data_IF_692280246695
#
_entry.id   IF_692280246695
#
_cell.length_a   1.000
_cell.length_b   1.000
_cell.length_c   1.000
_cell.angle_alpha   90.00
_cell.angle_beta   90.00
_cell.angle_gamma   90.00
#
_symmetry.space_group_name_H-M   'P 1'
#
loop_
_entity.id
_entity.type
_entity.pdbx_description
1 polymer ?
#
# COMPACT_ATOMS: atom_id res chain seq x y z
N UNK A 1 46.39 28.15 -0.59
CA UNK A 1 46.70 26.34 -0.80
C UNK A 1 45.93 26.47 1.10
N UNK A 2 44.53 25.90 0.25
CA UNK A 2 44.23 24.13 0.56
C UNK A 2 44.37 23.49 2.19
N UNK A 3 42.68 23.76 2.69
CA UNK A 3 41.90 22.72 2.67
C UNK A 3 42.43 21.63 4.01
N UNK A 4 41.46 20.85 5.31
CA UNK A 4 39.96 20.99 4.71
C UNK A 4 39.43 21.06 6.45
N UNK A 5 38.01 21.53 6.35
CA UNK A 5 37.43 21.45 7.63
C UNK A 5 37.40 19.91 7.18
N UNK A 6 37.26 19.63 8.45
CA UNK A 6 36.55 18.24 8.68
C UNK A 6 35.10 18.16 9.59
N UNK A 7 34.14 17.96 8.61
CA UNK A 7 33.11 17.61 8.56
C UNK A 7 32.71 16.19 8.96
N UNK A 8 32.44 15.81 9.99
CA UNK A 8 31.85 14.33 10.63
C UNK A 8 30.85 13.67 9.77
N UNK A 9 30.82 12.56 9.31
CA UNK A 9 29.82 12.02 9.58
C UNK A 9 28.00 11.59 9.96
N UNK A 10 28.54 12.19 10.94
CA UNK A 10 27.45 12.93 12.33
C UNK A 10 26.55 13.21 12.32
N UNK A 11 27.28 14.65 11.31
CA UNK A 11 26.21 15.82 11.20
C UNK A 11 24.84 15.90 10.33
N UNK A 12 25.22 14.59 9.16
CA UNK A 12 24.23 14.17 8.16
C UNK A 12 22.91 13.58 9.11
N UNK A 13 22.95 13.08 9.88
CA UNK A 13 21.75 12.14 10.22
C UNK A 13 20.32 12.67 11.18
N UNK A 14 20.69 13.75 11.61
CA UNK A 14 20.31 14.94 12.50
C UNK A 14 19.75 15.88 12.10
N UNK A 15 18.68 15.97 11.70
CA UNK A 15 17.27 16.83 11.35
C UNK A 15 17.29 16.75 9.58
N UNK A 16 16.85 15.32 8.83
CA UNK A 16 16.30 15.59 7.28
C UNK A 16 15.34 15.49 7.85
N UNK A 17 14.18 16.46 7.63
CA UNK A 17 12.42 16.16 7.77
C UNK A 17 11.99 15.49 6.59
N UNK A 18 10.68 15.02 6.94
CA UNK A 18 10.65 13.75 5.74
C UNK A 18 9.92 14.41 4.43
N UNK A 19 9.93 15.58 4.03
CA UNK A 19 9.91 16.84 2.90
C UNK A 19 11.88 16.99 2.02
N UNK A 20 12.85 16.63 2.84
CA UNK A 20 13.91 17.04 2.16
C UNK A 20 13.95 14.82 1.67
N UNK A 21 14.04 13.69 2.41
CA UNK A 21 13.75 12.76 1.89
C UNK A 21 13.14 12.22 0.51
N UNK A 22 11.88 13.42 0.54
CA UNK A 22 10.76 13.13 -0.99
C UNK A 22 11.74 13.70 -1.91
N UNK A 23 12.42 14.88 -2.13
CA UNK A 23 13.28 15.53 -3.19
C UNK A 23 14.38 15.05 -3.17
N UNK A 24 14.85 13.96 -2.60
CA UNK A 24 15.99 12.96 -3.68
C UNK A 24 15.22 12.09 -4.37
N UNK A 25 14.08 11.52 -4.20
CA UNK A 25 13.39 10.78 -4.68
C UNK A 25 12.19 11.15 -6.27
N UNK A 26 12.64 12.01 -6.82
CA UNK A 26 11.15 12.80 -7.53
C UNK A 26 12.03 11.94 -8.96
N UNK A 27 12.73 11.42 -9.42
CA UNK A 27 13.11 10.14 -10.06
C UNK A 27 13.39 8.88 -10.23
N UNK A 28 13.46 8.09 -9.01
CA UNK A 28 13.79 6.72 -8.60
C UNK A 28 11.96 6.89 -7.12
N UNK A 29 10.99 6.56 -7.82
CA UNK A 29 9.76 6.74 -6.96
C UNK A 29 10.19 5.57 -5.62
N UNK A 30 9.76 5.94 -4.35
CA UNK A 30 10.05 6.15 -3.52
C UNK A 30 9.94 5.10 -2.63
N UNK A 31 10.56 4.14 -2.16
CA UNK A 31 10.74 2.98 -1.36
C UNK A 31 9.85 3.09 0.15
N UNK A 32 9.35 4.00 0.67
CA UNK A 32 9.36 4.54 1.90
C UNK A 32 8.37 3.26 2.63
N UNK A 33 8.70 3.27 4.14
CA UNK A 33 8.67 2.57 5.00
C UNK A 33 6.71 2.99 4.94
N UNK A 34 5.76 2.12 4.98
CA UNK A 34 4.31 2.17 4.52
C UNK A 34 3.65 2.28 5.74
N UNK A 35 4.08 1.83 6.99
CA UNK A 35 3.44 1.50 8.66
C UNK A 35 2.57 2.44 8.73
N UNK A 36 2.98 3.62 8.59
CA UNK A 36 1.73 5.27 8.72
C UNK A 36 0.45 5.23 8.13
N UNK A 37 0.23 4.31 6.98
CA UNK A 37 -0.81 4.24 5.89
C UNK A 37 -2.03 3.12 6.64
N UNK A 38 -1.32 2.21 7.20
CA UNK A 38 -2.06 0.78 7.39
C UNK A 38 -3.07 1.19 8.15
N UNK A 39 -4.63 1.01 8.23
CA UNK A 39 -5.60 1.32 8.99
C UNK A 39 -5.35 -0.68 10.00
N UNK A 40 -4.87 0.34 11.19
CA UNK A 40 -4.48 -1.24 11.79
C UNK A 40 -5.13 -1.59 12.68
N UNK A 41 -6.89 -0.51 12.92
CA UNK A 41 -7.64 -1.05 13.99
C UNK A 41 -9.19 -1.50 12.81
N UNK A 42 -8.90 -2.42 11.89
CA UNK A 42 -9.38 -2.86 10.99
C UNK A 42 -8.65 -3.97 10.42
N UNK A 43 -7.33 -4.20 11.01
CA UNK A 43 -6.46 -5.80 10.47
C UNK A 43 -7.85 -6.56 11.14
N UNK A 44 -7.92 -7.60 10.26
CA UNK A 44 -8.41 -8.58 10.15
C UNK A 44 -8.09 -10.30 10.28
N UNK A 45 -8.04 -11.27 10.92
CA UNK A 45 -7.54 -12.62 10.71
C UNK A 45 -8.44 -13.38 10.64
N UNK A 46 -8.63 -14.53 10.13
CA UNK A 46 -9.20 -15.61 9.64
C UNK A 46 -8.54 -16.83 10.19
N UNK A 47 -8.88 -17.98 10.79
CA UNK A 47 -8.01 -18.89 11.28
C UNK A 47 -7.05 -18.85 12.15
N UNK A 48 -7.55 -17.80 13.25
CA UNK A 48 -5.95 -17.11 14.18
C UNK A 48 -6.11 -17.80 15.23
N UNK A 49 -5.80 -18.64 16.28
CA UNK A 49 -5.98 -19.30 17.67
C UNK A 49 -6.68 -17.96 18.15
N UNK A 50 -6.08 -16.74 18.29
CA UNK A 50 -6.89 -15.57 19.11
C UNK A 50 -7.32 -14.65 17.97
N UNK A 51 -8.09 -14.25 17.36
CA UNK A 51 -8.89 -13.13 16.25
C UNK A 51 -8.41 -12.12 16.59
N UNK A 52 -8.42 -11.42 17.94
CA UNK A 52 -7.64 -10.06 18.21
C UNK A 52 -6.30 -10.23 17.44
N UNK A 53 -5.19 -11.09 17.66
CA UNK A 53 -4.14 -10.64 17.45
C UNK A 53 -3.94 -9.98 16.76
N UNK A 54 -4.61 -10.44 15.02
CA UNK A 54 -4.44 -9.81 14.10
C UNK A 54 -3.45 -8.30 13.61
N UNK A 55 -3.89 -7.23 14.51
CA UNK A 55 -3.24 -5.60 14.17
C UNK A 55 -1.87 -6.15 14.93
N UNK A 56 -1.36 -7.31 15.88
CA UNK A 56 -0.25 -6.95 16.74
C UNK A 56 1.15 -7.51 15.68
N UNK A 57 0.82 -8.11 14.26
CA UNK A 57 1.78 -8.17 13.27
C UNK A 57 2.07 -7.00 12.61
N UNK A 58 1.50 -5.93 12.85
CA UNK A 58 2.23 -4.36 11.94
C UNK A 58 2.45 -3.69 13.21
N UNK A 59 3.89 -4.23 13.22
CA UNK A 59 4.24 -3.42 14.17
C UNK A 59 5.12 -2.33 13.95
N UNK A 60 5.68 -0.76 14.61
CA UNK A 60 6.65 0.22 14.03
C UNK A 60 7.99 -0.51 13.39
N UNK A 61 8.70 0.05 12.56
CA UNK A 61 9.79 -0.32 11.88
C UNK A 61 11.27 -1.04 13.28
N UNK A 62 11.18 -0.25 14.59
CA UNK A 62 12.27 -0.53 15.34
C UNK A 62 11.97 -1.82 16.37
N UNK A 63 10.48 -2.30 15.99
CA UNK A 63 10.10 -3.58 16.61
C UNK A 63 9.66 -4.91 15.77
N UNK A 64 10.49 -4.68 14.67
CA UNK A 64 10.03 -5.62 13.38
C UNK A 64 10.43 -6.74 14.25
N UNK A 65 11.31 -7.01 14.21
CA UNK A 65 11.68 -8.52 15.06
C UNK A 65 11.98 -8.64 16.63
N UNK A 66 10.46 -8.31 16.82
CA UNK A 66 10.18 -8.49 18.15
C UNK A 66 9.29 -9.90 17.62
N UNK A 67 9.62 -10.91 18.56
CA UNK A 67 9.12 -12.55 18.03
C UNK A 67 8.03 -12.56 19.73
N UNK A 68 7.82 -11.58 19.86
CA UNK A 68 7.16 -11.78 21.86
C UNK A 68 5.47 -11.93 21.24
N UNK A 69 5.28 -10.78 20.25
CA UNK A 69 3.93 -10.60 19.72
C UNK A 69 3.77 -10.75 18.41
N UNK A 70 2.70 -12.55 18.21
CA UNK A 70 2.68 -12.99 16.91
C UNK A 70 1.33 -13.37 16.46
N UNK A 71 1.03 -13.36 15.20
CA UNK A 71 -0.04 -14.39 14.81
C UNK A 71 0.22 -15.85 14.85
N UNK A 72 -0.53 -16.55 15.38
CA UNK A 72 -0.79 -18.45 15.13
C UNK A 72 -2.11 -18.80 14.55
N UNK A 73 -1.86 -19.59 13.53
CA UNK A 73 -3.43 -20.46 13.21
C UNK A 73 -3.81 -21.15 14.33
N UNK A 74 -5.09 -21.61 14.26
CA UNK A 74 -6.56 -21.92 15.24
C UNK A 74 -6.54 -23.31 15.05
N UNK A 75 -6.68 -23.60 13.66
CA UNK A 75 -7.07 -25.14 13.76
C UNK A 75 -6.07 -25.70 12.59
N UNK A 76 -5.59 -25.48 11.68
CA UNK A 76 -4.52 -26.14 10.95
C UNK A 76 -3.39 -25.40 10.45
N UNK A 77 -2.98 -25.15 9.25
CA UNK A 77 -1.28 -24.28 9.08
C UNK A 77 -1.82 -23.58 8.28
N UNK A 78 -3.34 -22.91 7.88
CA UNK A 78 -3.59 -21.87 6.46
C UNK A 78 -3.96 -20.71 7.80
N UNK A 79 -3.79 -19.24 7.11
CA UNK A 79 -4.24 -18.63 8.04
C UNK A 79 -4.34 -17.29 6.74
N UNK A 80 -5.39 -16.20 6.73
CA UNK A 80 -5.82 -15.15 6.77
C UNK A 80 -5.47 -14.13 7.13
N UNK A 81 -4.81 -13.35 6.57
CA UNK A 81 -4.92 -12.05 6.97
C UNK A 81 -5.01 -10.57 6.23
N UNK A 82 -6.01 -9.74 6.49
CA UNK A 82 -6.21 -8.94 5.71
C UNK A 82 -6.05 -7.43 6.46
N UNK A 83 -5.47 -6.33 5.70
CA UNK A 83 -4.66 -5.18 5.81
C UNK A 83 -5.68 -4.44 5.16
N UNK A 84 -6.33 -3.75 5.48
CA UNK A 84 -6.88 -2.30 4.91
C UNK A 84 -5.74 -0.96 5.53
N UNK A 85 -5.81 -0.37 4.07
CA UNK A 85 -5.09 0.71 4.24
C UNK A 85 -5.91 2.25 3.84
N UNK A 86 -5.72 3.30 4.74
CA UNK A 86 -5.81 4.53 4.84
C UNK A 86 -6.19 4.79 3.48
N UNK A 87 -5.33 5.17 2.51
CA UNK A 87 -5.62 5.95 1.60
C UNK A 87 -5.02 4.71 -0.20
N UNK A 88 -5.40 4.80 -1.20
CA UNK A 88 -4.94 4.41 -2.49
C UNK A 88 -2.79 4.18 -2.14
N UNK A 89 -2.37 3.06 -2.39
CA UNK A 89 -0.69 2.96 -2.13
C UNK A 89 -0.38 2.06 -3.51
N UNK A 90 0.99 2.81 -3.31
CA UNK A 90 1.61 1.93 -4.33
C UNK A 90 2.56 0.68 -3.96
N UNK A 91 2.48 -0.73 -3.76
CA UNK A 91 3.13 -1.16 -2.95
C UNK A 91 4.27 -1.92 -4.28
N UNK A 92 5.67 -1.84 -3.50
CA UNK A 92 6.92 -2.33 -3.98
C UNK A 92 7.05 -3.58 -3.62
N UNK A 93 7.69 -3.51 -2.07
CA UNK A 93 8.26 -4.57 -1.50
C UNK A 93 7.06 -4.90 0.10
N UNK A 94 6.88 -6.13 0.16
CA UNK A 94 6.14 -6.82 1.38
C UNK A 94 7.13 -6.98 2.05
N UNK A 95 7.57 -6.90 3.35
CA UNK A 95 8.10 -7.02 4.57
C UNK A 95 8.09 -8.08 5.27
N UNK A 96 8.47 -8.98 5.34
CA UNK A 96 8.32 -10.21 6.55
C UNK A 96 9.11 -10.56 7.54
N UNK A 97 8.76 -10.82 8.67
CA UNK A 97 9.24 -11.56 9.52
C UNK A 97 8.48 -12.85 10.26
N UNK A 98 9.05 -13.83 9.53
CA UNK A 98 8.94 -15.61 9.93
C UNK A 98 9.39 -16.22 10.54
N UNK A 99 9.19 -17.33 11.21
CA UNK A 99 9.48 -18.00 12.02
C UNK A 99 11.02 -18.68 10.78
N UNK A 100 12.26 -18.96 11.46
CA UNK A 100 13.42 -19.00 10.54
C UNK A 100 13.31 -20.49 9.88
N UNK A 101 14.47 -20.24 8.42
CA UNK A 101 14.13 -21.51 7.94
C UNK A 101 14.45 -23.48 8.65
N UNK A 102 13.42 -23.93 8.44
CA UNK A 102 13.10 -24.65 8.87
C UNK A 102 12.74 -24.95 10.23
N UNK A 103 11.77 -24.54 10.86
CA UNK A 103 10.85 -23.87 11.78
C UNK A 103 9.78 -24.89 11.75
N UNK A 104 8.90 -25.78 12.35
CA UNK A 104 7.71 -26.55 12.43
C UNK A 104 6.88 -25.68 11.66
N UNK A 105 7.04 -24.34 12.56
CA UNK A 105 5.76 -23.33 12.28
C UNK A 105 5.79 -22.39 11.00
N UNK A 106 6.80 -22.04 10.36
CA UNK A 106 6.96 -21.44 8.98
C UNK A 106 6.32 -21.80 8.14
N UNK A 107 5.32 -20.90 7.58
CA UNK A 107 4.23 -20.85 6.41
C UNK A 107 5.34 -21.44 5.08
N UNK A 108 5.40 -22.00 4.35
CA UNK A 108 5.91 -22.71 3.17
C UNK A 108 5.46 -21.25 1.77
N UNK A 109 4.03 -21.25 1.52
CA UNK A 109 3.52 -20.63 0.72
C UNK A 109 2.68 -19.77 0.84
N UNK A 110 2.86 -18.64 0.44
CA UNK A 110 2.00 -17.17 0.29
C UNK A 110 1.23 -16.69 -0.95
N UNK A 111 0.00 -16.75 -0.77
CA UNK A 111 -1.17 -16.08 -1.96
C UNK A 111 -0.91 -14.83 -1.61
N UNK A 112 -1.04 -13.66 -2.24
CA UNK A 112 -1.36 -12.42 -2.60
C UNK A 112 -2.33 -12.13 -3.14
N UNK A 113 -3.69 -11.25 -2.51
CA UNK A 113 -4.59 -10.63 -3.38
C UNK A 113 -4.78 -9.25 -2.66
N UNK A 114 -5.21 -8.53 -4.02
CA UNK A 114 -5.62 -6.90 -3.18
C UNK A 114 -6.84 -6.09 -3.57
N UNK A 115 -7.32 -5.84 -3.37
CA UNK A 115 -8.67 -4.68 -3.57
C UNK A 115 -9.54 -5.73 -3.35
N UNK A 116 -9.97 -6.53 -2.36
CA UNK A 116 -11.46 -7.43 -2.21
C UNK A 116 -12.08 -6.11 -1.43
N UNK A 117 -13.56 -6.27 -2.23
CA UNK A 117 -14.26 -5.48 -1.61
C UNK A 117 -14.72 -5.72 -0.07
N UNK A 118 -14.50 -6.79 0.61
CA UNK A 118 -14.85 -6.81 2.13
C UNK A 118 -13.17 -8.01 2.11
N UNK A 119 -13.14 -8.35 3.70
CA UNK A 119 -12.19 -9.52 3.94
C UNK A 119 -12.79 -10.79 3.47
N UNK A 120 -11.90 -11.02 2.43
CA UNK A 120 -12.59 -12.49 1.82
C UNK A 120 -12.79 -14.17 2.75
N UNK A 121 -13.40 -14.65 2.68
CA UNK A 121 -13.04 -16.07 3.42
C UNK A 121 -12.39 -17.22 2.46
N UNK A 122 -11.85 -18.15 3.04
CA UNK A 122 -11.61 -19.47 1.88
C UNK A 122 -12.18 -19.93 0.84
N UNK A 123 -12.99 -19.80 1.22
CA UNK A 123 -13.74 -20.21 -0.07
C UNK A 123 -13.51 -19.33 -1.29
N UNK A 124 -13.97 -17.96 -1.17
CA UNK A 124 -13.53 -17.21 -1.70
C UNK A 124 -12.32 -16.87 -2.59
N UNK A 125 -11.16 -17.23 -1.86
CA UNK A 125 -10.06 -17.18 -2.05
C UNK A 125 -9.69 -18.38 -3.22
N UNK A 126 -10.02 -19.43 -2.85
CA UNK A 126 -9.65 -20.83 -3.90
C UNK A 126 -10.63 -20.26 -5.19
N UNK A 127 -11.83 -19.61 -5.29
CA UNK A 127 -12.16 -19.02 -6.73
C UNK A 127 -11.28 -18.25 -7.05
N UNK A 128 -10.46 -17.37 -6.52
CA UNK A 128 -9.92 -15.67 -6.94
C UNK A 128 -8.07 -16.85 -7.63
N UNK A 129 -8.21 -15.70 -8.50
CA UNK A 129 -6.93 -15.94 -9.25
C UNK A 129 -5.29 -14.95 -8.14
N UNK A 130 -4.72 -15.25 -7.34
CA UNK A 130 -3.73 -14.63 -6.67
C UNK A 130 -3.30 -13.56 -7.60
N UNK A 131 -2.61 -12.41 -7.04
CA UNK A 131 -1.59 -11.62 -7.86
C UNK A 131 -0.76 -12.10 -7.90
N UNK A 132 0.12 -12.91 -6.94
CA UNK A 132 1.18 -13.21 -6.44
C UNK A 132 1.09 -14.80 -5.61
N UNK A 133 1.84 -15.73 -6.14
CA UNK A 133 2.21 -16.93 -5.66
C UNK A 133 3.45 -16.85 -5.24
N UNK A 134 3.85 -16.93 -3.87
CA UNK A 134 4.93 -17.06 -3.55
C UNK A 134 5.41 -18.13 -2.74
N UNK A 135 6.39 -18.96 -2.88
CA UNK A 135 7.46 -20.24 -1.97
C UNK A 135 8.17 -19.10 -1.04
N UNK A 136 7.83 -18.97 -0.03
CA UNK A 136 8.25 -18.28 1.21
C UNK A 136 8.80 -19.32 2.43
N UNK A 137 9.22 -20.62 1.97
CA UNK A 137 10.05 -21.72 2.97
C UNK A 137 11.20 -21.26 3.39
N UNK A 138 11.62 -20.68 2.09
CA UNK A 138 13.15 -19.79 2.49
C UNK A 138 12.85 -18.36 2.12
N UNK A 139 13.76 -17.17 2.46
CA UNK A 139 14.04 -16.37 2.64
C UNK A 139 14.53 -15.91 1.12
N UNK A 140 14.15 -14.98 0.43
CA UNK A 140 15.08 -14.29 -0.85
C UNK A 140 16.05 -13.84 -0.78
N UNK A 141 16.20 -13.22 0.10
CA UNK A 141 17.63 -12.64 1.35
C UNK A 141 18.01 -12.99 2.23
N UNK A 142 19.11 -13.66 2.68
CA UNK A 142 18.75 -13.68 4.47
C UNK A 142 19.51 -12.60 4.79
N UNK A 143 18.78 -11.94 4.77
CA UNK A 143 19.22 -10.23 5.71
C UNK A 143 19.54 -10.29 6.65
N UNK A 144 21.05 -9.76 7.55
CA UNK A 144 21.11 -10.38 8.66
C UNK A 144 21.44 -8.32 9.14
N UNK A 145 21.19 -8.08 10.58
CA UNK A 145 21.68 -6.38 11.33
C UNK A 145 23.07 -6.53 11.42
N UNK A 146 23.81 -5.27 11.81
CA UNK A 146 24.65 -5.00 11.88
C UNK A 146 25.36 -6.36 13.15
N UNK A 147 24.92 -6.58 14.04
CA UNK A 147 25.39 -7.58 15.09
C UNK A 147 25.15 -8.76 14.54
N UNK A 148 24.58 -9.98 13.31
CA UNK A 148 24.43 -10.24 12.67
C UNK A 148 23.19 -11.87 13.03
N UNK A 149 22.52 -11.20 13.80
CA UNK A 149 20.92 -11.61 13.79
C UNK A 149 20.32 -11.22 12.49
N UNK A 150 19.22 -12.12 12.98
CA UNK A 150 18.20 -12.00 10.83
C UNK A 150 17.90 -10.65 11.13
N UNK A 151 17.36 -10.34 9.91
CA UNK A 151 16.47 -9.27 9.97
C UNK A 151 15.34 -9.54 9.48
N UNK A 152 14.30 -8.65 9.45
CA UNK A 152 13.28 -8.64 8.05
C UNK A 152 13.23 -8.95 6.98
N UNK A 153 12.62 -10.24 5.72
CA UNK A 153 12.76 -10.66 5.03
C UNK A 153 12.06 -9.66 3.70
N UNK A 154 12.58 -8.94 2.83
CA UNK A 154 11.89 -8.03 1.90
C UNK A 154 11.34 -9.00 -0.03
N UNK A 155 10.31 -8.85 0.53
CA UNK A 155 9.58 -9.55 -0.70
C UNK A 155 9.60 -8.70 -2.01
N UNK A 156 10.21 -8.64 -2.98
CA UNK A 156 9.82 -7.68 -4.31
C UNK A 156 8.16 -8.27 -4.97
N UNK A 157 7.50 -6.78 -5.08
CA UNK A 157 6.28 -7.34 -5.24
C UNK A 157 6.78 -6.87 -6.76
N UNK A 158 4.63 -7.26 -7.66
CA UNK A 158 4.65 -6.99 -8.97
C UNK A 158 4.05 -5.47 -9.14
N UNK A 159 4.73 -4.85 -8.78
CA UNK A 159 4.38 -3.18 -8.78
C UNK A 159 3.43 -2.73 -10.01
N UNK A 160 3.45 -3.03 -10.71
CA UNK A 160 2.61 -3.24 -12.20
C UNK A 160 0.89 -3.57 -11.65
N UNK A 161 0.64 -4.12 -11.05
CA UNK A 161 -0.32 -5.15 -9.92
C UNK A 161 -0.93 -4.27 -9.05
N UNK A 162 0.38 -3.73 -8.36
CA UNK A 162 0.15 -3.31 -6.82
C UNK A 162 0.09 -1.76 -7.41
N UNK A 163 -0.22 -1.07 -7.98
CA UNK A 163 0.60 0.53 -8.29
C UNK A 163 -1.34 1.27 -7.57
N UNK A 164 -2.10 0.81 -7.18
CA UNK A 164 -3.57 1.38 -6.89
C UNK A 164 -3.93 -0.09 -5.84
N UNK A 165 -3.28 0.16 -4.70
CA UNK A 165 -3.95 -0.55 -3.53
C UNK A 165 -4.67 -0.29 -2.46
N UNK A 166 -5.82 -0.69 -1.96
CA UNK A 166 -6.94 -0.03 -0.80
C UNK A 166 -6.41 -1.04 -0.14
N UNK A 167 -6.68 -2.41 -0.08
CA UNK A 167 -6.32 -3.21 0.66
C UNK A 167 -5.47 -4.42 0.07
N UNK A 168 -4.78 -5.41 1.50
CA UNK A 168 -4.02 -6.50 0.61
C UNK A 168 -4.86 -7.63 1.82
N UNK A 169 -4.81 -8.56 1.06
CA UNK A 169 -5.06 -10.27 1.78
C UNK A 169 -4.08 -11.56 1.41
N UNK A 170 -3.51 -11.78 2.28
CA UNK A 170 -2.78 -12.53 2.77
C UNK A 170 -3.14 -13.69 3.27
N UNK A 171 -2.63 -15.28 2.03
CA UNK A 171 -2.88 -16.35 2.72
C UNK A 171 -1.65 -16.95 2.55
N UNK A 172 -1.49 -17.45 4.12
CA UNK A 172 -0.44 -18.31 4.59
C UNK A 172 -0.61 -20.07 4.15
N UNK A 173 -0.18 -20.83 4.14
CA UNK A 173 -0.19 -22.11 4.08
C UNK A 173 1.07 -23.22 3.67
N UNK A 174 1.09 -24.25 3.84
CA UNK A 174 2.25 -25.46 3.61
C UNK A 174 3.33 -24.96 4.45
N UNK A 175 2.41 -24.51 5.81
CA UNK A 175 3.62 -24.30 7.08
C UNK A 175 4.85 -26.19 6.53
N UNK A 176 5.48 -25.77 7.84
CA UNK A 176 6.80 -27.41 7.75
C UNK A 176 6.36 -27.72 8.28
N UNK A 177 5.61 -28.71 8.91
CA UNK A 177 4.94 -29.43 9.19
C UNK A 177 3.37 -29.87 9.01
N UNK A 178 3.08 -28.92 8.71
CA UNK A 178 1.37 -28.67 8.11
C UNK A 178 0.66 -28.82 9.52
N UNK A 179 0.67 -28.78 10.80
CA UNK A 179 -0.06 -28.25 12.19
C UNK A 179 -0.60 -26.90 12.24
N UNK A 180 0.34 -25.94 12.02
CA UNK A 180 0.51 -24.63 12.56
C UNK A 180 1.40 -23.49 11.50
N UNK A 181 0.89 -22.60 11.40
CA UNK A 181 1.39 -21.26 10.88
C UNK A 181 1.57 -20.12 11.89
N UNK A 182 2.79 -19.64 11.79
CA UNK A 182 3.03 -18.12 12.43
C UNK A 182 3.88 -17.25 11.68
N UNK A 183 3.26 -16.10 12.12
CA UNK A 183 4.13 -14.63 11.40
C UNK A 183 4.27 -14.01 12.82
N UNK A 184 5.11 -13.31 12.84
CA UNK A 184 5.94 -12.02 13.81
C UNK A 184 5.17 -10.49 12.86
N UNK A 185 5.80 -10.24 12.07
CA UNK A 185 5.97 -8.95 11.58
C UNK A 185 5.19 -9.04 9.84
N UNK A 186 4.55 -7.84 9.93
CA UNK A 186 3.74 -7.68 8.31
C UNK A 186 4.06 -6.22 8.00
N UNK A 187 5.14 -5.59 7.41
CA UNK A 187 5.32 -4.38 6.81
C UNK A 187 4.91 -4.25 5.40
N UNK A 188 4.75 -3.32 4.70
CA UNK A 188 4.95 -2.65 2.95
C UNK A 188 6.22 -1.44 2.69
N UNK A 189 6.45 -1.23 2.06
CA UNK A 189 7.48 -0.81 1.45
C UNK A 189 6.71 0.35 -0.06
N UNK A 190 6.79 1.22 -0.20
CA UNK A 190 6.85 1.52 -1.41
C UNK A 190 6.10 3.61 -1.28
N UNK A 191 4.87 3.85 -2.28
CA UNK A 191 4.73 5.11 -2.63
C UNK A 191 3.27 5.32 -1.79
N UNK A 192 3.09 6.05 -1.45
CA UNK A 192 1.64 6.96 -0.88
C UNK A 192 1.41 7.30 -1.67
N UNK A 193 0.38 7.73 -2.29
CA UNK A 193 -0.09 8.70 -3.31
C UNK A 193 -1.04 9.75 -2.45
N UNK A 194 0.09 11.10 -2.43
CA UNK A 194 -0.40 11.90 -1.54
C UNK A 194 -1.36 13.14 -2.90
N UNK A 195 -2.81 12.83 -2.51
CA UNK A 195 -3.74 13.75 -3.21
C UNK A 195 -3.49 15.32 -2.56
N UNK A 196 -2.41 15.73 -3.51
CA UNK A 196 -2.02 17.17 -3.85
C UNK A 196 -3.26 17.84 -4.09
N UNK A 197 -4.27 18.33 -3.23
CA UNK A 197 -5.29 19.25 -3.58
C UNK A 197 -4.33 20.49 -3.99
N UNK A 198 -4.13 20.94 -5.63
CA UNK A 198 -3.47 21.59 -6.46
C UNK A 198 -4.74 23.10 -5.76
N UNK A 199 -4.61 23.52 -4.71
CA UNK A 199 -4.76 24.96 -4.28
C UNK A 199 -5.12 26.06 -5.20
N UNK A 200 -4.24 25.80 -6.30
CA UNK A 200 -3.93 26.79 -7.40
C UNK A 200 -5.27 26.64 -8.68
N UNK A 201 -6.06 25.27 -8.07
CA UNK A 201 -7.30 25.29 -8.96
C UNK A 201 -8.20 26.10 -8.45
N UNK A 202 -8.44 25.88 -6.86
CA UNK A 202 -9.77 26.15 -6.10
C UNK A 202 -9.56 28.21 -5.89
N UNK A 203 -9.93 28.32 -7.06
CA UNK A 203 -10.64 29.99 -7.90
C UNK A 203 -10.48 30.58 -8.84
N UNK A 204 -10.14 29.23 -9.93
CA UNK A 204 -10.60 30.32 -11.26
C UNK A 204 -12.25 29.74 -11.60
N UNK A 205 -13.31 30.78 -10.83
CA UNK A 205 -13.95 30.34 -11.54
C UNK A 205 -13.89 31.14 -13.33
N UNK A 206 -14.16 30.50 -14.08
CA UNK A 206 -14.22 30.84 -14.97
C UNK A 206 -15.57 31.48 -15.54
N UNK A 207 -14.60 32.92 -15.25
CA UNK A 207 -15.51 34.51 -15.72
C UNK A 207 -16.45 34.30 -16.61
N UNK A 208 -17.81 33.61 -17.00
CA UNK A 208 -18.73 33.61 -17.60
C UNK A 208 -18.34 34.77 -18.12
N UNK A 209 -17.68 35.29 -19.85
CA UNK A 209 -18.34 36.31 -20.20
C UNK A 209 -19.67 36.39 -20.89
N UNK A 210 -20.08 36.84 -20.26
CA UNK A 210 -21.71 37.29 -20.68
C UNK A 210 -21.84 38.88 -20.66
N UNK A 211 -21.74 39.34 -21.52
CA UNK A 211 -22.18 40.60 -22.22
C UNK A 211 -21.53 41.40 -23.80
N UNK A 212 -21.71 40.74 -24.94
CA UNK A 212 -22.54 41.43 -26.04
C UNK A 212 -22.39 40.77 -27.06
N UNK A 213 -23.42 40.04 -26.70
CA UNK A 213 -24.45 39.95 -28.12
C UNK A 213 -25.57 41.42 -28.37
N UNK A 214 -25.32 41.84 -29.11
CA UNK A 214 -25.95 42.87 -29.58
C UNK A 214 -27.44 42.40 -30.20
N UNK A 215 -28.10 42.81 -29.44
CA UNK A 215 -29.42 42.63 -29.87
C UNK A 215 -30.30 43.09 -30.77
N UNK A 216 -30.29 42.21 -31.98
CA UNK A 216 -30.80 42.82 -33.34
C UNK A 216 -32.21 42.90 -33.34
N UNK A 217 -32.09 44.68 -33.99
CA UNK A 217 -33.54 44.71 -33.49
C UNK A 217 -35.00 44.43 -34.95
N UNK A 218 -36.24 44.36 -34.26
CA UNK A 218 -37.20 44.34 -34.76
C UNK A 218 -37.29 45.15 -36.28
N UNK A 219 -36.69 44.83 -37.44
CA UNK A 219 -37.27 45.38 -38.61
C UNK A 219 -38.78 45.12 -38.94
N UNK A 220 -39.54 45.64 -38.83
CA UNK A 220 -41.36 45.72 -38.19
C UNK A 220 -41.42 45.71 -40.20
N UNK A 221 -42.02 45.16 -40.95
CA UNK A 221 -42.94 45.10 -42.06
C UNK A 221 -44.10 44.66 -42.63
N UNK A 222 -44.63 46.35 -42.14
CA UNK A 222 -46.55 46.55 -42.33
C UNK A 222 -46.84 46.72 -43.94
N UNK A 223 -47.73 46.10 -44.47
CA UNK A 223 -48.61 46.27 -45.56
C UNK A 223 -47.81 45.84 -46.71
N UNK A 224 -48.38 45.47 -48.06
CA UNK A 224 -49.65 45.34 -48.27
C UNK A 224 -50.01 44.68 -49.90
N UNK A 225 -51.12 43.55 -50.27
CA UNK A 225 -52.17 44.03 -50.39
C UNK A 225 -52.35 42.76 -51.80
N UNK A 226 -53.10 42.42 -51.56
CA UNK A 226 -54.00 41.15 -53.00
C UNK A 226 -53.12 41.23 -54.34
N UNK A 227 -53.71 39.98 -54.94
CA UNK A 227 -54.82 40.03 -56.06
C UNK A 227 -54.48 38.31 -56.23
N UNK A 228 -55.90 38.31 -56.68
CA UNK A 228 -56.77 36.69 -56.98
C UNK A 228 -56.47 35.91 -58.43
N UNK A 229 -56.74 34.53 -58.33
CA UNK A 229 -57.26 33.54 -59.24
C UNK A 229 -56.80 33.55 -60.69
N UNK A 230 -56.73 32.28 -60.85
CA UNK A 230 -57.74 31.22 -61.26
C UNK A 230 -57.62 29.81 -61.34
#
# INVERSE_FOLDING_TARGET
MSCADDLTVDDLNTSVTTEVLERVSAGEGSNANLWGWIDRDNVVGLNLAEPQTAPKVIKPWDERVDEEEFVESGVDDELILHIPFTTSLRLRNLCMYLPAPGHPHRPGRLRIFANSPHPPDFAELESMDPIMDLDVSEPPTQRRDIGGRRDVDEWPLKVQRMANVFAVTLLFSEAGTGQRSKVFYIGFKGDAKQLKMDMSKLGQVPASQSADKKVDGVAEKKGAGYTTIR
#
